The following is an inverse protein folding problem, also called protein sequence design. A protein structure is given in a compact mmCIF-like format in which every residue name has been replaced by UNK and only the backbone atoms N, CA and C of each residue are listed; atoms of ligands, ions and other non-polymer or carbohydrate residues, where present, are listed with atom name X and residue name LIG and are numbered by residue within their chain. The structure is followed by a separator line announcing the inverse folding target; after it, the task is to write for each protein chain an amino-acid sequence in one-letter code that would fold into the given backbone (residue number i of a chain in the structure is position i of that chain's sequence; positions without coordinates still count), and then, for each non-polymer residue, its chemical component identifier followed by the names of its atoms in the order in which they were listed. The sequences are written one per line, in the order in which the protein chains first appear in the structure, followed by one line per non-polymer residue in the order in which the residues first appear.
data_IF_367147248791
#
_entry.id   IF_367147248791
#
_cell.length_a   1.000
_cell.length_b   1.000
_cell.length_c   1.000
_cell.angle_alpha   90.00
_cell.angle_beta   90.00
_cell.angle_gamma   90.00
#
_symmetry.space_group_name_H-M   'P 1'
#
loop_
_entity.id
_entity.type
_entity.pdbx_description
1 polymer ?
#
# COMPACT_ATOMS: atom_id res chain seq x y z
N UNK A 1 -29.36 34.13 -3.34
CA UNK A 1 -30.45 33.59 -3.99
C UNK A 1 -30.30 33.48 -5.44
N UNK A 2 -29.29 33.96 -5.99
CA UNK A 2 -29.05 34.11 -7.18
C UNK A 2 -28.12 32.40 -7.80
N UNK A 3 -27.60 32.05 -6.58
CA UNK A 3 -26.79 30.36 -7.47
C UNK A 3 -28.33 29.64 -7.13
N UNK A 4 -29.10 29.71 -6.45
CA UNK A 4 -31.20 28.80 -6.64
C UNK A 4 -31.67 29.07 -7.64
N UNK A 5 -30.94 30.34 -8.47
CA UNK A 5 -31.80 30.81 -10.19
C UNK A 5 -31.07 29.52 -11.21
N UNK A 6 -29.92 29.72 -11.02
CA UNK A 6 -29.11 28.74 -11.37
C UNK A 6 -29.34 27.36 -11.77
N UNK A 7 -29.85 27.08 -10.56
CA UNK A 7 -30.30 25.39 -10.93
C UNK A 7 -31.48 25.36 -11.77
N UNK A 8 -32.16 25.78 -12.01
CA UNK A 8 -33.20 25.83 -12.89
C UNK A 8 -33.14 25.31 -14.43
N UNK A 9 -31.29 25.31 -14.62
CA UNK A 9 -30.99 25.32 -16.36
C UNK A 9 -30.19 24.11 -16.39
N UNK A 10 -30.52 23.31 -16.21
CA UNK A 10 -29.63 21.31 -16.64
C UNK A 10 -28.75 21.38 -17.39
N UNK A 11 -29.36 22.14 -19.05
CA UNK A 11 -28.88 21.85 -19.52
C UNK A 11 -27.03 22.91 -19.72
N UNK A 12 -27.26 24.01 -19.60
CA UNK A 12 -26.06 24.98 -19.29
C UNK A 12 -25.45 24.70 -17.61
N UNK A 13 -26.24 23.63 -16.83
CA UNK A 13 -25.21 22.78 -15.85
C UNK A 13 -24.38 21.67 -16.48
N UNK A 14 -24.80 20.77 -17.68
CA UNK A 14 -24.42 19.66 -17.91
C UNK A 14 -22.82 20.28 -19.18
N UNK A 15 -23.52 21.59 -19.68
CA UNK A 15 -22.39 21.77 -20.83
C UNK A 15 -21.19 22.20 -20.10
N UNK A 16 -20.99 23.09 -18.56
CA UNK A 16 -20.10 23.30 -17.71
C UNK A 16 -19.77 22.34 -17.39
N UNK A 17 -20.55 21.20 -16.76
CA UNK A 17 -20.35 19.54 -16.23
C UNK A 17 -18.88 18.93 -17.47
N UNK A 18 -19.45 19.18 -18.97
CA UNK A 18 -18.76 18.45 -19.99
C UNK A 18 -17.34 19.07 -19.94
N UNK A 19 -17.26 20.58 -20.17
CA UNK A 19 -16.25 21.55 -19.95
C UNK A 19 -15.20 20.77 -18.51
N UNK A 20 -15.38 20.87 -17.84
CA UNK A 20 -15.14 20.58 -16.22
C UNK A 20 -14.40 18.84 -16.49
N UNK A 21 -14.77 18.10 -17.06
CA UNK A 21 -14.85 16.56 -17.66
C UNK A 21 -13.58 16.77 -18.70
N UNK A 22 -13.54 17.35 -19.22
CA UNK A 22 -12.77 17.53 -20.76
C UNK A 22 -10.90 16.91 -20.41
N UNK A 23 -10.14 17.07 -19.04
CA UNK A 23 -9.03 16.78 -18.66
C UNK A 23 -8.98 15.14 -18.18
N UNK A 24 -10.22 14.67 -17.86
CA UNK A 24 -10.42 13.29 -18.06
C UNK A 24 -10.60 12.50 -18.70
N UNK A 25 -10.95 12.82 -20.05
CA UNK A 25 -11.51 12.22 -20.77
C UNK A 25 -10.54 11.84 -21.49
N UNK A 26 -9.66 12.44 -21.84
CA UNK A 26 -8.24 11.33 -22.15
C UNK A 26 -7.29 10.70 -21.54
N UNK A 27 -7.20 10.76 -20.15
CA UNK A 27 -7.37 9.80 -19.54
C UNK A 27 -7.67 8.51 -19.36
N UNK A 28 -9.34 9.04 -19.77
CA UNK A 28 -9.96 7.57 -19.69
C UNK A 28 -10.26 7.28 -20.57
N UNK A 29 -9.98 7.20 -22.24
CA UNK A 29 -10.34 6.63 -23.36
C UNK A 29 -8.93 6.10 -23.23
N UNK A 30 -7.57 6.53 -22.50
CA UNK A 30 -6.31 5.63 -22.93
C UNK A 30 -6.48 4.85 -22.34
N UNK A 31 -7.06 4.86 -20.78
CA UNK A 31 -7.57 3.75 -19.91
C UNK A 31 -8.31 2.75 -20.59
N UNK A 32 -9.57 2.93 -21.27
CA UNK A 32 -10.50 1.94 -21.74
C UNK A 32 -9.62 1.25 -22.89
N UNK A 33 -9.12 2.38 -24.03
CA UNK A 33 -8.23 1.28 -25.23
C UNK A 33 -6.84 0.56 -24.33
N UNK A 34 -6.15 0.89 -23.16
CA UNK A 34 -5.70 -0.49 -23.09
C UNK A 34 -6.27 -1.09 -22.08
N UNK A 35 -7.51 -1.30 -22.06
CA UNK A 35 -8.06 -2.61 -21.25
C UNK A 35 -8.51 -3.22 -22.38
N UNK A 36 -9.02 -2.79 -23.34
CA UNK A 36 -9.45 -3.28 -24.21
C UNK A 36 -8.66 -3.31 -25.60
N UNK A 37 -7.38 -3.27 -25.57
CA UNK A 37 -6.72 -3.31 -26.79
C UNK A 37 -5.49 -4.27 -26.20
N UNK A 38 -5.21 -3.89 -24.70
CA UNK A 38 -3.53 -4.38 -23.89
C UNK A 38 -4.07 -5.95 -24.24
N UNK A 39 -2.36 -5.98 -24.39
CA UNK A 39 -2.43 -8.25 -24.32
C UNK A 39 -2.21 -8.54 -22.71
N UNK A 40 -2.10 -9.59 -22.57
CA UNK A 40 -2.45 -9.92 -21.09
C UNK A 40 -1.03 -9.88 -20.01
N UNK A 41 -1.08 -9.12 -19.36
CA UNK A 41 -0.06 -8.42 -18.09
C UNK A 41 0.50 -10.17 -18.04
N UNK A 42 2.04 -10.19 -17.87
CA UNK A 42 2.43 -10.80 -16.67
C UNK A 42 2.43 -10.84 -15.62
N UNK A 43 1.87 -9.99 -14.91
CA UNK A 43 1.08 -9.93 -13.38
C UNK A 43 0.04 -10.47 -13.74
N UNK A 44 -0.37 -11.12 -14.56
CA UNK A 44 -2.12 -11.36 -14.68
C UNK A 44 -3.00 -10.44 -15.35
N UNK A 45 -3.63 -10.41 -15.80
CA UNK A 45 -4.59 -9.05 -16.57
C UNK A 45 -5.88 -9.28 -15.01
N UNK A 46 -5.36 -10.17 -13.87
CA UNK A 46 -6.46 -9.74 -12.58
C UNK A 46 -6.95 -8.39 -12.45
N UNK A 47 -8.38 -8.59 -12.65
CA UNK A 47 -9.20 -7.38 -12.32
C UNK A 47 -10.17 -8.48 -11.31
N UNK A 48 -10.00 -8.07 -10.49
CA UNK A 48 -11.14 -8.59 -9.20
C UNK A 48 -11.60 -7.45 -8.27
N UNK A 49 -13.63 -7.30 -8.18
CA UNK A 49 -13.90 -6.64 -7.77
C UNK A 49 -13.49 -7.10 -6.15
N UNK A 50 -13.75 -8.06 -5.15
CA UNK A 50 -13.55 -8.29 -4.03
C UNK A 50 -14.92 -8.45 -3.06
N UNK A 51 -14.85 -9.16 -2.26
CA UNK A 51 -16.27 -9.40 -1.28
C UNK A 51 -16.80 -7.56 -0.93
N UNK A 52 -18.12 -7.51 -0.80
CA UNK A 52 -18.54 -5.64 0.01
C UNK A 52 -17.58 -6.05 1.41
N UNK A 53 -17.26 -6.72 2.35
CA UNK A 53 -16.77 -6.78 3.74
C UNK A 53 -14.61 -6.33 3.24
N UNK A 54 -14.35 -6.16 2.06
CA UNK A 54 -13.27 -5.90 1.99
C UNK A 54 -13.12 -4.33 1.70
N UNK A 55 -14.31 -4.13 0.69
CA UNK A 55 -14.75 -2.32 0.65
C UNK A 55 -14.75 -1.68 2.36
N UNK A 56 -15.61 -2.15 3.15
CA UNK A 56 -16.05 -1.94 4.40
C UNK A 56 -14.63 -2.05 5.52
N UNK A 57 -13.74 -2.75 4.99
CA UNK A 57 -12.07 -2.60 5.74
C UNK A 57 -11.90 -1.31 5.72
N UNK A 58 -12.28 -0.09 4.91
CA UNK A 58 -11.58 0.67 5.01
C UNK A 58 -11.84 1.92 6.35
N UNK A 59 -13.37 1.44 6.59
CA UNK A 59 -13.71 2.28 7.73
C UNK A 59 -12.97 1.88 9.24
N UNK A 60 -12.10 0.76 9.40
CA UNK A 60 -11.36 -0.01 9.98
C UNK A 60 -9.82 0.38 9.93
N UNK A 61 -9.42 1.20 8.20
CA UNK A 61 -8.07 1.40 8.60
C UNK A 61 -7.55 2.59 8.87
N UNK A 62 -8.29 3.35 9.56
CA UNK A 62 -7.97 4.47 10.82
C UNK A 62 -7.21 4.02 11.72
N UNK A 63 -7.89 2.88 12.07
CA UNK A 63 -8.14 2.45 13.33
C UNK A 63 -7.21 0.89 13.24
N UNK A 64 -6.43 0.48 12.34
CA UNK A 64 -5.90 -0.34 12.21
C UNK A 64 -4.80 -0.69 11.62
N UNK A 65 -3.41 -0.70 11.97
CA UNK A 65 -2.25 -0.58 11.18
C UNK A 65 -2.12 -1.98 10.51
N UNK A 66 -2.20 -2.80 9.16
CA UNK A 66 -1.97 -3.81 8.93
C UNK A 66 -1.58 -5.00 9.19
N UNK A 67 -1.92 -6.61 9.52
CA UNK A 67 -2.01 -7.51 10.06
C UNK A 67 -0.15 -7.99 10.02
N UNK A 68 1.45 -7.93 11.17
CA UNK A 68 1.95 -9.27 11.63
C UNK A 68 2.51 -8.51 12.57
N UNK A 69 2.63 -7.11 12.37
CA UNK A 69 3.55 -6.21 13.84
C UNK A 69 3.08 -5.12 13.63
N UNK A 70 1.95 -4.72 13.48
CA UNK A 70 1.13 -3.48 13.72
C UNK A 70 1.20 -3.04 14.74
N UNK A 71 1.90 -1.83 15.31
CA UNK A 71 2.14 -1.42 17.09
C UNK A 71 0.61 -1.08 17.80
N UNK A 72 0.36 -2.57 18.75
CA UNK A 72 -0.92 -2.66 19.39
C UNK A 72 -1.09 -1.35 19.80
N UNK A 73 -0.32 -0.36 20.41
CA UNK A 73 -0.50 0.95 20.90
C UNK A 73 -0.89 2.09 19.65
N UNK A 74 -0.69 2.11 18.19
CA UNK A 74 -1.21 2.52 17.47
C UNK A 74 -2.54 2.07 17.00
N UNK A 75 -3.20 0.91 17.02
CA UNK A 75 -3.87 0.18 17.01
C UNK A 75 -5.47 0.33 18.82
N UNK A 76 -5.11 0.48 19.62
CA UNK A 76 -5.57 0.83 20.70
C UNK A 76 -5.65 2.52 20.82
N UNK A 77 -4.84 3.34 20.32
CA UNK A 77 -4.98 4.66 20.17
C UNK A 77 -5.52 4.67 19.15
N UNK A 78 -5.96 4.43 18.32
CA UNK A 78 -6.97 4.76 17.22
C UNK A 78 -8.14 4.31 17.53
N UNK A 79 -8.16 2.80 18.14
CA UNK A 79 -9.96 2.98 19.02
C UNK A 79 -10.13 3.99 19.91
N UNK A 80 -8.98 4.23 20.75
CA UNK A 80 -9.39 5.13 21.72
C UNK A 80 -9.76 6.84 21.23
N UNK A 81 -9.24 7.11 20.09
CA UNK A 81 -9.31 8.42 19.31
C UNK A 81 -11.10 8.43 18.94
N UNK A 82 -11.14 7.31 18.26
CA UNK A 82 -12.41 6.71 17.68
C UNK A 82 -13.85 6.75 18.80
N UNK A 83 -13.68 6.23 19.92
CA UNK A 83 -14.38 6.12 21.20
C UNK A 83 -14.61 7.64 21.62
N UNK A 84 -13.56 8.51 21.78
CA UNK A 84 -13.29 9.85 22.13
C UNK A 84 -13.92 10.89 21.61
N UNK A 85 -14.07 10.08 20.00
CA UNK A 85 -14.81 11.35 19.30
C UNK A 85 -16.15 11.04 19.10
N UNK A 86 -16.82 9.32 19.35
CA UNK A 86 -17.86 9.35 19.20
C UNK A 86 -18.83 9.64 20.55
N UNK A 87 -18.26 9.70 21.71
CA UNK A 87 -18.54 10.49 22.62
C UNK A 87 -18.84 11.91 22.57
N UNK A 88 -17.60 12.24 22.39
CA UNK A 88 -18.04 13.72 22.06
C UNK A 88 -18.61 14.41 21.26
N UNK A 89 -19.07 13.98 20.09
CA UNK A 89 -20.19 13.97 19.30
C UNK A 89 -21.35 13.42 19.76
N UNK A 90 -21.83 12.85 20.77
CA UNK A 90 -22.82 12.22 21.35
C UNK A 90 -23.21 13.41 22.72
N UNK A 91 -22.12 14.23 23.45
CA UNK A 91 -22.73 15.19 24.06
C UNK A 91 -23.19 16.29 23.27
N UNK A 92 -22.82 16.44 22.32
CA UNK A 92 -23.54 17.53 21.00
C UNK A 92 -24.60 17.12 21.16
N UNK A 93 -25.24 15.61 20.76
CA UNK A 93 -26.93 15.57 21.21
C UNK A 93 -27.64 15.90 22.26
N UNK A 94 -28.19 17.12 22.14
CA UNK A 94 -28.94 17.69 23.01
C UNK A 94 -30.45 17.51 22.39
N UNK A 95 -31.54 17.64 23.04
CA UNK A 95 -33.00 17.40 22.46
C UNK A 95 -33.17 18.98 21.87
N UNK A 96 -34.20 18.73 20.46
CA UNK A 96 -34.71 20.10 19.85
C UNK A 96 -34.36 21.34 19.95
N UNK A 97 -32.83 21.35 19.02
CA UNK A 97 -32.24 22.56 19.05
C UNK A 97 -30.42 22.92 18.82
N UNK A 98 -30.12 22.02 20.11
CA UNK A 98 -28.87 21.09 19.87
C UNK A 98 -28.60 21.07 18.50
N UNK A 99 -26.24 20.94 19.01
CA UNK A 99 -25.61 21.03 17.86
C UNK A 99 -25.51 20.05 16.38
N UNK A 100 -25.71 20.43 15.66
CA UNK A 100 -25.98 19.14 14.30
C UNK A 100 -25.16 19.57 13.14
N UNK A 101 -24.39 18.42 12.66
CA UNK A 101 -23.99 18.52 11.54
C UNK A 101 -24.45 18.77 10.21
N UNK A 102 -24.32 19.81 9.54
CA UNK A 102 -25.22 20.29 8.34
C UNK A 102 -24.70 19.63 6.97
N UNK A 103 -24.80 18.96 6.34
CA UNK A 103 -24.06 18.51 4.78
C UNK A 103 -24.85 19.80 3.72
N UNK A 104 -24.05 20.74 3.27
CA UNK A 104 -24.06 21.36 1.83
C UNK A 104 -24.69 20.58 0.88
N UNK A 105 -25.79 21.20 0.54
CA UNK A 105 -27.22 20.34 -0.27
C UNK A 105 -26.35 20.65 -1.72
N UNK A 106 -25.54 21.04 -2.18
CA UNK A 106 -24.67 20.88 -3.60
C UNK A 106 -23.47 19.72 -3.38
N UNK A 107 -23.01 19.52 -2.58
CA UNK A 107 -22.37 18.14 -1.80
C UNK A 107 -22.51 16.98 -2.28
N UNK A 108 -23.93 16.73 -2.16
CA UNK A 108 -24.62 15.60 -1.80
C UNK A 108 -24.45 14.90 -3.15
N UNK A 109 -24.29 15.15 -4.75
CA UNK A 109 -24.48 14.10 -5.80
C UNK A 109 -22.75 14.09 -6.16
N UNK A 110 -22.04 14.27 -5.50
CA UNK A 110 -20.57 14.60 -5.54
C UNK A 110 -20.12 13.43 -4.48
N UNK A 111 -20.51 13.30 -3.21
CA UNK A 111 -20.22 12.38 -1.95
C UNK A 111 -21.06 11.07 -2.54
N UNK A 112 -22.46 10.79 -3.29
CA UNK A 112 -22.99 10.31 -3.76
C UNK A 112 -22.27 9.10 -5.14
N UNK A 113 -21.23 10.28 -5.80
CA UNK A 113 -20.93 10.09 -7.09
C UNK A 113 -19.51 8.73 -6.83
N UNK A 114 -18.60 9.80 -5.89
CA UNK A 114 -17.69 9.31 -5.22
C UNK A 114 -17.80 7.97 -4.03
N UNK A 115 -19.27 7.96 -3.65
CA UNK A 115 -19.28 6.49 -2.47
C UNK A 115 -19.89 5.11 -3.64
N UNK A 116 -20.20 5.69 -4.64
CA UNK A 116 -20.77 4.54 -5.76
C UNK A 116 -19.31 4.01 -6.19
N UNK A 117 -18.26 4.96 -6.57
CA UNK A 117 -16.90 4.60 -7.41
C UNK A 117 -16.34 3.77 -6.00
N UNK A 118 -16.40 4.38 -4.78
CA UNK A 118 -15.89 3.55 -4.10
C UNK A 118 -16.26 2.31 -4.16
N UNK A 119 -17.49 2.07 -3.95
CA UNK A 119 -18.01 1.33 -3.72
C UNK A 119 -17.63 -0.23 -4.68
N UNK A 120 -17.61 0.28 -5.87
CA UNK A 120 -17.79 -0.55 -7.46
C UNK A 120 -16.26 -0.22 -7.90
N UNK A 121 -15.59 0.25 -7.40
CA UNK A 121 -14.27 0.14 -7.37
C UNK A 121 -13.31 -1.19 -6.93
N UNK A 122 -12.59 -1.62 -7.94
CA UNK A 122 -12.09 -3.51 -7.69
C UNK A 122 -11.65 -3.05 -6.81
N UNK A 123 -10.86 -4.25 -6.11
CA UNK A 123 -9.95 -4.66 -4.99
C UNK A 123 -8.63 -5.04 -5.91
N UNK A 124 -8.33 -5.26 -7.13
CA UNK A 124 -7.60 -6.43 -8.52
C UNK A 124 -7.86 -5.33 -9.41
N UNK A 125 -7.03 -4.17 -10.01
CA UNK A 125 -7.16 -3.64 -11.54
C UNK A 125 -5.83 -3.88 -12.10
N UNK A 126 -5.60 -4.80 -13.42
CA UNK A 126 -4.27 -5.21 -13.84
C UNK A 126 -3.49 -5.48 -13.39
N UNK A 127 -3.50 -6.64 -12.17
CA UNK A 127 -2.59 -6.71 -11.52
C UNK A 127 -2.08 -5.48 -10.63
N UNK A 128 -2.39 -4.39 -10.30
CA UNK A 128 -2.82 -3.62 -9.07
C UNK A 128 -3.31 -3.91 -8.00
N UNK A 129 -2.81 -4.12 -6.65
CA UNK A 129 -3.77 -4.54 -5.87
C UNK A 129 -3.91 -3.19 -5.02
N UNK A 130 -5.45 -4.04 -4.01
CA UNK A 130 -6.05 -2.38 -2.93
C UNK A 130 -6.49 -0.95 -4.03
N UNK A 131 -6.77 -1.19 -4.83
CA UNK A 131 -7.33 -0.15 -5.88
C UNK A 131 -8.47 0.79 -4.88
N UNK A 132 -9.42 -0.28 -4.25
CA UNK A 132 -10.85 0.42 -3.99
C UNK A 132 -10.38 0.71 -2.37
N UNK A 133 -8.91 0.80 -1.77
CA UNK A 133 -8.89 1.84 -0.85
C UNK A 133 -8.54 3.44 -0.89
N UNK A 134 -8.25 3.75 -2.16
CA UNK A 134 -7.97 4.86 -2.41
C UNK A 134 -9.18 5.86 -2.88
N UNK A 135 -10.30 5.72 -2.84
CA UNK A 135 -11.55 6.55 -3.17
C UNK A 135 -12.14 6.81 -1.82
N UNK A 136 -12.23 5.41 -0.72
CA UNK A 136 -12.91 6.31 0.50
C UNK A 136 -12.15 7.25 1.24
N UNK A 137 -10.73 7.54 1.41
CA UNK A 137 -9.88 8.51 1.67
C UNK A 137 -10.30 9.93 1.24
N UNK A 138 -10.80 9.66 -0.45
CA UNK A 138 -11.41 11.54 -0.89
C UNK A 138 -12.63 11.58 -0.10
N UNK A 139 -13.72 10.11 -0.42
CA UNK A 139 -14.87 10.14 0.08
C UNK A 139 -14.67 11.12 1.73
N UNK A 140 -13.74 10.58 2.44
CA UNK A 140 -13.85 11.21 3.59
C UNK A 140 -13.20 12.37 3.51
N UNK A 141 -13.04 13.25 2.95
CA UNK A 141 -12.11 14.38 2.94
C UNK A 141 -13.18 15.32 2.48
N UNK A 142 -14.06 14.82 1.24
CA UNK A 142 -14.87 15.25 0.65
C UNK A 142 -16.04 15.47 1.77
N UNK A 143 -16.53 14.27 2.23
CA UNK A 143 -17.63 14.90 3.45
C UNK A 143 -17.42 15.83 4.50
N UNK A 144 -15.89 15.85 5.02
CA UNK A 144 -15.81 16.98 6.24
C UNK A 144 -15.51 17.77 5.34
N UNK A 145 -15.10 18.30 4.69
CA UNK A 145 -15.28 19.57 3.63
C UNK A 145 -16.59 20.10 3.33
N UNK A 146 -17.58 18.93 2.70
CA UNK A 146 -18.70 19.44 2.48
C UNK A 146 -20.01 19.60 3.78
N UNK A 147 -19.37 19.22 5.33
CA UNK A 147 -20.36 19.67 6.40
C UNK A 147 -19.59 20.73 7.18
N UNK A 148 -20.89 21.24 7.45
CA UNK A 148 -20.16 22.54 8.76
C UNK A 148 -21.71 22.28 10.13
N UNK A 149 -20.70 22.74 11.22
CA UNK A 149 -21.53 22.33 12.34
C UNK A 149 -22.40 23.86 12.78
N UNK A 150 -23.81 23.64 12.74
CA UNK A 150 -24.65 24.22 13.27
C UNK A 150 -24.86 24.06 14.65
N UNK A 151 -25.17 25.01 15.51
CA UNK A 151 -25.67 25.07 16.45
C UNK A 151 -24.79 24.97 17.89
N UNK A 152 -23.53 24.75 17.49
CA UNK A 152 -22.23 24.39 18.73
C UNK A 152 -22.05 26.15 19.00
N UNK A 153 -21.86 26.10 20.33
CA UNK A 153 -21.11 27.03 20.94
C UNK A 153 -19.57 27.63 21.21
N UNK A 154 -19.27 29.09 21.85
CA UNK A 154 -17.68 29.07 21.54
C UNK A 154 -17.21 28.15 22.05
N UNK A 155 -18.00 27.51 23.56
CA UNK A 155 -16.99 26.85 24.45
C UNK A 155 -17.47 25.72 23.52
N UNK A 156 -18.03 24.93 23.51
CA UNK A 156 -18.20 23.50 22.51
C UNK A 156 -17.15 23.28 21.85
N UNK A 157 -17.25 24.37 20.86
CA UNK A 157 -16.25 24.45 19.39
C UNK A 157 -14.71 24.63 20.36
N UNK A 158 -14.18 25.14 21.19
CA UNK A 158 -12.49 25.04 21.64
C UNK A 158 -12.17 23.59 21.98
N UNK A 159 -13.90 23.04 22.98
CA UNK A 159 -13.38 21.46 23.56
C UNK A 159 -13.23 20.90 22.10
N UNK A 160 -14.19 20.75 21.79
CA UNK A 160 -13.97 19.93 20.43
C UNK A 160 -12.27 19.58 19.39
N UNK A 161 -12.24 21.45 19.18
CA UNK A 161 -11.11 21.97 18.43
C UNK A 161 -9.56 21.23 19.50
N UNK A 162 -9.84 21.48 21.15
CA UNK A 162 -8.72 20.95 21.68
C UNK A 162 -8.52 18.92 21.60
N UNK A 163 -9.85 18.56 21.88
CA UNK A 163 -9.88 17.11 21.71
C UNK A 163 -9.37 16.39 20.48
N UNK A 164 -9.52 17.45 19.57
CA UNK A 164 -8.76 16.81 17.95
C UNK A 164 -7.58 17.13 17.64
N UNK A 165 -6.81 17.98 18.27
CA UNK A 165 -5.48 18.58 18.50
C UNK A 165 -4.91 17.76 19.73
N UNK A 166 -5.68 17.38 20.58
CA UNK A 166 -4.75 16.42 21.18
C UNK A 166 -4.82 14.61 20.56
N UNK A 167 -6.05 14.30 19.67
CA UNK A 167 -5.99 12.91 19.28
C UNK A 167 -5.14 13.12 18.04
N UNK A 168 -5.04 14.37 17.02
CA UNK A 168 -4.12 14.57 16.25
C UNK A 168 -2.69 14.53 16.36
N UNK A 169 -2.10 15.63 17.72
CA UNK A 169 -0.86 15.10 18.00
C UNK A 169 -0.09 13.88 18.73
N UNK A 170 -1.35 13.33 19.51
CA UNK A 170 -0.89 11.93 20.25
C UNK A 170 -0.56 11.00 19.29
N UNK A 171 -1.50 10.71 17.70
CA UNK A 171 -1.51 10.13 16.73
C UNK A 171 -0.41 10.01 15.85
N UNK A 172 -0.02 11.16 15.89
CA UNK A 172 1.13 11.73 15.31
C UNK A 172 2.26 11.30 15.45
N UNK A 173 2.27 11.28 17.40
CA UNK A 173 3.81 11.33 17.57
C UNK A 173 3.77 9.38 17.37
N UNK A 174 3.06 8.46 17.48
CA UNK A 174 3.24 6.98 17.43
C UNK A 174 3.40 7.06 16.22
N UNK A 175 2.89 7.70 14.78
CA UNK A 175 2.87 7.34 13.84
C UNK A 175 4.43 7.47 13.15
N UNK A 176 5.30 8.82 13.98
CA UNK A 176 6.25 9.23 13.63
C UNK A 176 7.25 7.99 14.70
N UNK A 177 7.10 7.92 15.67
CA UNK A 177 7.92 6.68 16.50
C UNK A 177 7.74 5.68 15.29
N UNK A 178 6.62 4.55 14.77
CA UNK A 178 6.49 3.60 13.53
C UNK A 178 7.48 3.95 12.52
N UNK A 179 7.24 5.22 12.10
CA UNK A 179 8.24 5.71 10.75
C UNK A 179 9.40 5.69 11.00
N UNK A 180 10.03 6.01 11.97
CA UNK A 180 11.18 5.85 12.82
C UNK A 180 11.96 5.16 12.80
N UNK A 181 11.32 3.74 13.19
CA UNK A 181 11.55 2.59 13.38
C UNK A 181 11.85 1.86 12.08
N UNK A 182 11.26 2.54 10.85
CA UNK A 182 11.06 1.52 9.44
C UNK A 182 12.33 2.36 9.15
N UNK A 183 12.42 3.70 9.15
CA UNK A 183 13.65 4.39 8.64
C UNK A 183 15.29 4.09 8.69
N UNK A 184 15.22 3.04 10.31
CA UNK A 184 15.81 2.65 10.78
C UNK A 184 16.20 1.33 9.95
N UNK A 185 15.28 0.35 9.71
CA UNK A 185 15.15 -0.96 9.04
C UNK A 185 16.08 -0.28 7.32
N UNK A 186 15.63 0.77 7.23
CA UNK A 186 15.74 0.86 5.60
C UNK A 186 17.25 1.66 5.93
N UNK A 187 17.44 2.06 6.41
CA UNK A 187 18.87 2.55 6.53
C UNK A 187 20.02 1.27 6.89
N UNK A 188 19.73 0.54 7.43
CA UNK A 188 20.28 -0.62 7.54
C UNK A 188 20.26 -1.82 6.53
N UNK A 189 18.79 -1.43 5.93
CA UNK A 189 19.26 -2.31 4.11
C UNK A 189 20.31 -1.20 3.55
N UNK A 190 20.59 -0.37 3.33
CA UNK A 190 21.55 0.51 2.89
C UNK A 190 22.68 0.38 2.87
N UNK A 191 22.70 -0.30 4.51
CA UNK A 191 24.02 -0.56 4.26
C UNK A 191 24.36 -1.84 4.19
N UNK A 192 23.68 -2.75 4.42
CA UNK A 192 23.78 -4.33 4.19
C UNK A 192 24.22 -4.20 2.23
N UNK A 193 23.38 -3.38 1.85
CA UNK A 193 23.38 -3.44 -0.01
C UNK A 193 24.81 -2.85 -0.17
N UNK A 194 25.89 -2.32 0.55
CA UNK A 194 26.89 -2.06 0.07
C UNK A 194 27.63 -2.99 -0.17
N UNK A 195 27.66 -4.15 0.57
CA UNK A 195 28.34 -5.44 -0.04
C UNK A 195 27.92 -5.62 -1.45
N UNK A 196 26.58 -5.47 -1.81
CA UNK A 196 26.50 -5.74 -3.12
C UNK A 196 27.35 -4.87 -4.46
N UNK A 197 28.14 -5.78 -5.08
CA UNK A 197 28.36 -4.91 -6.27
C UNK A 197 27.18 -4.31 -7.33
N UNK A 198 27.68 -3.34 -8.49
CA UNK A 198 26.82 -2.93 -9.08
C UNK A 198 26.06 -3.69 -10.35
N UNK A 199 25.40 -3.88 -10.61
CA UNK A 199 24.66 -4.83 -11.62
C UNK A 199 24.71 -6.14 -11.35
N UNK A 200 24.59 -6.23 -10.18
CA UNK A 200 24.57 -7.73 -9.25
C UNK A 200 22.36 -8.47 -9.42
N UNK A 201 22.95 -9.57 -9.77
CA UNK A 201 21.63 -10.38 -9.43
C UNK A 201 21.54 -10.77 -8.49
N UNK A 202 20.41 -9.85 -7.83
CA UNK A 202 19.99 -10.17 -6.25
C UNK A 202 18.95 -11.12 -6.01
N UNK A 203 18.82 -12.23 -5.16
CA UNK A 203 17.39 -13.13 -4.62
C UNK A 203 16.91 -12.53 -3.71
N UNK A 204 16.14 -12.13 -3.55
CA UNK A 204 15.30 -11.23 -1.87
C UNK A 204 14.81 -12.58 -1.61
N UNK A 205 15.22 -13.12 -0.31
CA UNK A 205 14.34 -13.96 0.10
C UNK A 205 13.87 -13.56 1.65
N UNK A 206 13.05 -14.26 2.42
CA UNK A 206 12.59 -13.37 3.75
C UNK A 206 12.54 -15.56 4.68
N UNK A 207 12.97 -15.29 5.62
CA UNK A 207 13.16 -16.32 6.70
C UNK A 207 11.65 -16.82 6.98
N UNK A 208 11.39 -18.36 7.21
CA UNK A 208 10.53 -19.03 7.30
C UNK A 208 9.42 -18.41 8.27
N UNK A 209 8.15 -18.15 8.29
CA UNK A 209 7.21 -17.60 9.07
C UNK A 209 6.65 -16.04 9.18
N UNK A 210 7.74 -15.30 8.45
CA UNK A 210 8.24 -13.90 8.27
C UNK A 210 7.25 -13.41 6.80
N UNK A 211 6.93 -14.42 5.58
CA UNK A 211 6.20 -13.83 4.73
C UNK A 211 5.29 -12.47 4.29
N UNK A 212 4.36 -12.59 5.51
CA UNK A 212 3.47 -11.75 6.00
C UNK A 212 3.50 -10.12 6.33
N UNK A 213 4.98 -10.15 6.54
CA UNK A 213 5.74 -8.58 7.16
C UNK A 213 5.42 -8.02 5.69
N UNK A 214 4.60 -6.85 5.85
CA UNK A 214 3.98 -6.56 4.64
C UNK A 214 4.88 -4.67 4.70
N UNK A 215 5.47 -4.64 5.39
CA UNK A 215 6.41 -3.46 5.31
C UNK A 215 8.03 -3.56 4.99
N UNK A 216 7.99 -4.93 4.71
CA UNK A 216 9.27 -4.99 3.65
C UNK A 216 8.92 -5.86 2.56
N UNK A 217 7.94 -5.63 1.96
CA UNK A 217 7.18 -6.05 0.76
C UNK A 217 7.89 -5.86 -0.88
N UNK A 218 8.55 -4.63 -0.67
CA UNK A 218 9.44 -4.13 -2.26
C UNK A 218 10.15 -3.59 -1.39
N UNK A 219 10.84 -3.18 -0.15
CA UNK A 219 12.24 -2.68 0.58
C UNK A 219 13.49 -2.81 -0.76
N UNK A 220 13.36 -4.70 -1.36
CA UNK A 220 14.11 -5.46 -2.18
C UNK A 220 14.87 -3.80 -3.07
N UNK A 221 13.43 -3.69 -3.88
CA UNK A 221 13.65 -2.67 -4.95
C UNK A 221 14.83 -1.33 -4.75
N UNK A 222 15.11 -0.97 -3.42
CA UNK A 222 16.18 -0.05 -3.11
C UNK A 222 17.81 -0.83 -3.87
N UNK A 223 17.78 -1.80 -3.79
CA UNK A 223 19.09 -2.71 -4.56
C UNK A 223 18.97 -1.97 -6.17
N UNK A 224 18.10 -1.97 -6.69
CA UNK A 224 17.76 -1.39 -8.31
C UNK A 224 18.94 0.17 -8.15
N UNK A 225 17.95 0.89 -7.00
CA UNK A 225 17.89 2.39 -7.19
C UNK A 225 19.91 2.83 -7.25
N UNK A 226 20.11 1.54 -5.79
CA UNK A 226 21.75 1.92 -5.38
C UNK A 226 22.49 1.72 -5.42
N UNK A 227 22.20 0.22 -6.18
CA UNK A 227 23.61 -0.83 -6.76
C UNK A 227 22.71 -1.37 -8.32
N UNK A 228 21.98 -0.51 -9.13
CA UNK A 228 21.88 -1.26 -10.49
C UNK A 228 21.49 -2.60 -10.53
N UNK A 229 21.19 -3.04 -9.03
CA UNK A 229 20.87 -4.73 -9.36
C UNK A 229 19.38 -5.13 -9.84
N UNK A 230 19.75 -6.44 -10.40
CA UNK A 230 18.92 -6.92 -11.21
C UNK A 230 17.55 -8.24 -9.64
N UNK A 231 16.75 -7.44 -9.73
CA UNK A 231 15.37 -7.83 -8.56
C UNK A 231 14.07 -8.79 -9.31
N UNK A 232 14.33 -10.18 -9.06
CA UNK A 232 13.44 -10.96 -9.95
C UNK A 232 11.89 -10.20 -9.73
N UNK A 233 11.70 -9.84 -8.22
CA UNK A 233 10.46 -9.35 -7.87
C UNK A 233 9.66 -7.93 -8.62
N UNK A 234 10.40 -7.24 -8.75
CA UNK A 234 10.13 -5.43 -8.80
C UNK A 234 9.19 -5.32 -10.25
N UNK A 235 7.71 -5.33 -10.03
CA UNK A 235 6.78 -4.73 -10.73
C UNK A 235 6.80 -5.25 -12.46
N UNK A 236 7.02 -6.34 -12.47
CA UNK A 236 6.54 -7.28 -13.75
C UNK A 236 5.38 -7.34 -14.07
N UNK A 237 5.31 -6.29 -15.67
CA UNK A 237 3.67 -6.64 -16.00
C UNK A 237 2.93 -5.36 -15.72
N UNK A 238 3.28 -4.60 -14.49
CA UNK A 238 2.61 -3.53 -13.93
C UNK A 238 3.43 -2.27 -14.36
N UNK A 239 2.93 -1.08 -13.71
CA UNK A 239 3.34 0.20 -14.24
C UNK A 239 4.09 0.22 -15.70
N UNK A 240 3.83 -0.71 -16.78
CA UNK A 240 4.03 -0.29 -18.51
C UNK A 240 5.42 -0.92 -18.50
N UNK A 241 6.29 -1.61 -17.09
CA UNK A 241 7.44 -2.01 -17.08
C UNK A 241 6.86 -3.73 -17.81
N UNK A 242 7.98 -3.86 -19.36
CA UNK A 242 8.33 -5.44 -20.11
C UNK A 242 9.30 -5.67 -19.66
N UNK A 243 9.64 -7.16 -19.10
CA UNK A 243 10.69 -7.69 -19.28
C UNK A 243 11.06 -8.73 -20.54
N UNK A 244 12.29 -8.05 -20.72
CA UNK A 244 12.95 -8.62 -22.11
C UNK A 244 12.88 -10.12 -22.17
N UNK A 245 12.67 -10.73 -23.72
CA UNK A 245 12.36 -12.58 -23.20
C UNK A 245 13.54 -13.16 -22.96
N UNK A 246 14.66 -12.54 -22.60
CA UNK A 246 15.81 -13.61 -22.06
C UNK A 246 15.76 -13.95 -20.47
N UNK A 247 14.65 -12.94 -20.12
CA UNK A 247 14.74 -12.61 -18.35
C UNK A 247 13.73 -13.51 -17.96
N UNK A 248 12.58 -14.25 -18.98
CA UNK A 248 11.78 -14.47 -18.66
C UNK A 248 11.71 -15.63 -17.35
N UNK A 249 12.30 -16.44 -17.15
CA UNK A 249 12.75 -17.38 -16.22
C UNK A 249 13.42 -16.73 -15.12
N UNK A 250 14.27 -15.96 -15.38
CA UNK A 250 14.88 -15.22 -14.33
C UNK A 250 13.89 -14.22 -13.23
N UNK A 251 12.36 -14.17 -13.29
CA UNK A 251 11.28 -12.58 -12.95
C UNK A 251 10.49 -13.56 -12.86
N UNK A 252 9.56 -12.93 -11.15
CA UNK A 252 8.15 -13.58 -11.63
C UNK A 252 7.17 -12.00 -10.84
N UNK A 253 5.93 -12.23 -11.36
CA UNK A 253 5.24 -10.76 -10.91
C UNK A 253 5.21 -11.06 -9.24
N UNK A 254 5.96 -11.76 -8.71
CA UNK A 254 5.75 -12.00 -6.89
C UNK A 254 6.25 -10.28 -6.66
N UNK A 255 4.91 -9.99 -5.84
CA UNK A 255 5.02 -9.06 -5.39
C UNK A 255 5.99 -8.41 -4.08
N UNK A 256 6.55 -9.75 -3.42
CA UNK A 256 7.09 -9.73 -2.57
C UNK A 256 8.42 -11.01 -2.61
N UNK A 257 9.59 -10.90 -1.65
CA UNK A 257 10.47 -12.05 -1.76
C UNK A 257 9.72 -13.05 -0.90
N UNK A 258 10.42 -13.93 -1.78
CA UNK A 258 9.79 -15.82 -1.32
C UNK A 258 10.41 -16.10 0.05
N UNK A 259 9.39 -17.03 0.38
CA UNK A 259 10.08 -18.03 1.82
C UNK A 259 11.50 -18.57 0.98
N UNK A 260 12.53 -18.68 2.05
CA UNK A 260 13.60 -19.11 1.80
C UNK A 260 13.58 -21.04 1.14
N UNK A 261 12.41 -21.21 1.61
CA UNK A 261 11.73 -22.65 1.22
C UNK A 261 11.71 -23.00 -0.08
N UNK A 262 11.52 -21.86 -0.63
CA UNK A 262 11.48 -22.56 -2.39
C UNK A 262 12.73 -22.61 -2.73
N UNK A 263 13.69 -22.09 -2.00
CA UNK A 263 15.18 -22.02 -2.66
C UNK A 263 16.66 -23.05 -2.19
N UNK A 264 16.14 -23.42 -0.52
CA UNK A 264 17.56 -23.80 -0.01
C UNK A 264 17.20 -25.18 -0.12
N UNK A 265 18.16 -26.01 0.13
CA UNK A 265 18.02 -27.83 0.33
C UNK A 265 17.49 -28.39 1.64
N UNK A 266 16.88 -29.16 1.87
CA UNK A 266 16.15 -30.04 3.04
C UNK A 266 14.66 -28.62 3.17
N UNK A 267 14.29 -28.27 2.67
CA UNK A 267 13.12 -26.96 3.50
C UNK A 267 11.88 -27.82 2.82
N UNK A 268 11.22 -27.18 3.28
CA UNK A 268 9.64 -27.54 3.25
C UNK A 268 8.27 -28.10 2.32
N UNK A 269 9.15 -27.49 1.19
CA UNK A 269 8.35 -27.52 0.10
C UNK A 269 8.91 -28.44 -1.08
N UNK A 270 8.52 -29.56 -1.59
CA UNK A 270 9.27 -30.20 -2.61
C UNK A 270 9.12 -28.70 -4.03
N UNK A 271 10.24 -29.37 -4.70
CA UNK A 271 10.75 -28.31 -5.81
C UNK A 271 9.76 -28.02 -7.02
N UNK A 272 8.96 -29.60 -7.25
CA UNK A 272 7.79 -28.91 -8.30
C UNK A 272 7.13 -28.09 -7.90
N UNK A 273 6.76 -27.04 -6.59
CA UNK A 273 6.57 -26.45 -6.23
C UNK A 273 6.50 -25.39 -6.50
N UNK A 274 8.21 -24.88 -6.19
CA UNK A 274 8.96 -24.04 -6.87
C UNK A 274 8.54 -22.81 -7.95
N UNK A 275 8.51 -22.03 -7.98
CA UNK A 275 7.88 -20.81 -9.20
C UNK A 275 9.61 -20.97 -10.24
N UNK A 276 9.33 -21.14 -11.17
CA UNK A 276 10.30 -21.34 -12.50
C UNK A 276 11.82 -20.14 -11.88
N UNK A 277 11.34 -18.99 -11.75
CA UNK A 277 12.40 -18.56 -11.59
C UNK A 277 13.52 -18.54 -10.32
N UNK A 278 13.08 -19.44 -8.99
CA UNK A 278 14.02 -19.83 -8.25
C UNK A 278 14.60 -21.24 -8.40
N UNK A 279 13.75 -21.72 -9.37
CA UNK A 279 14.61 -23.47 -10.16
C UNK A 279 15.88 -22.50 -10.70
N UNK A 280 17.09 -23.79 -10.09
CA UNK A 280 18.54 -23.16 -10.30
C UNK A 280 18.76 -22.17 -9.79
N UNK A 281 18.15 -21.45 -9.18
CA UNK A 281 18.63 -19.86 -8.48
C UNK A 281 19.89 -19.67 -8.37
N UNK A 282 21.15 -20.33 -7.73
CA UNK A 282 22.04 -20.80 -7.41
C UNK A 282 22.93 -20.24 -8.95
N UNK A 283 22.50 -20.49 -10.47
CA UNK A 283 22.94 -20.03 -11.23
C UNK A 283 22.29 -18.69 -11.89
N UNK A 284 20.96 -18.14 -11.57
CA UNK A 284 20.66 -17.52 -11.95
C UNK A 284 21.01 -15.86 -11.31
N UNK A 285 21.38 -16.17 -9.82
CA UNK A 285 21.55 -14.77 -8.93
C UNK A 285 23.10 -15.14 -8.37
N UNK A 286 23.55 -14.03 -8.26
CA UNK A 286 24.55 -13.81 -7.78
C UNK A 286 24.78 -13.49 -5.87
N UNK A 287 24.11 -13.32 -5.45
CA UNK A 287 23.91 -12.67 -4.29
C UNK A 287 22.14 -13.05 -3.96
N UNK A 288 22.38 -13.14 -2.68
CA UNK A 288 20.75 -13.54 -1.91
C UNK A 288 20.72 -12.56 -1.08
N UNK A 289 19.71 -11.86 -0.65
CA UNK A 289 19.43 -11.04 -0.09
C UNK A 289 18.11 -11.06 1.03
N UNK A 290 18.49 -11.80 2.39
CA UNK A 290 18.05 -12.02 3.02
C UNK A 290 17.40 -10.91 4.09
N UNK A 291 15.79 -10.71 4.57
CA UNK A 291 15.31 -9.58 4.85
C UNK A 291 15.07 -9.70 6.46
N UNK A 292 14.97 -10.74 6.56
CA UNK A 292 14.78 -11.31 8.30
C UNK A 292 16.47 -11.68 8.55
N UNK A 293 16.37 -11.99 10.28
CA UNK A 293 17.62 -12.54 10.69
C UNK A 293 17.94 -13.95 10.13
N UNK A 294 19.27 -14.01 10.19
CA UNK A 294 19.96 -14.81 9.68
C UNK A 294 19.75 -16.08 10.52
N UNK A 295 18.34 -17.35 9.59
CA UNK A 295 18.40 -18.92 10.63
C UNK A 295 19.89 -19.61 10.46
N UNK A 296 20.22 -19.91 11.79
CA UNK A 296 21.60 -20.70 12.14
C UNK A 296 21.99 -21.68 10.93
N UNK A 297 20.97 -21.99 10.34
CA UNK A 297 21.18 -22.97 9.34
C UNK A 297 22.14 -22.48 8.18
N UNK A 298 21.25 -21.19 7.98
CA UNK A 298 21.95 -20.71 6.32
C UNK A 298 23.65 -19.85 5.89
N UNK A 299 23.82 -19.63 7.46
CA UNK A 299 25.56 -19.64 7.59
C UNK A 299 26.31 -20.96 7.56
N UNK A 300 25.74 -22.48 7.80
CA UNK A 300 26.22 -23.43 7.41
C UNK A 300 25.83 -23.97 5.83
N UNK A 301 25.44 -23.32 5.30
CA UNK A 301 25.48 -23.88 3.68
C UNK A 301 26.64 -23.30 2.72
N UNK A 302 27.27 -24.67 2.42
CA UNK A 302 28.40 -24.16 1.64
C UNK A 302 28.44 -23.78 0.80
N UNK A 303 27.11 -23.40 0.15
CA UNK A 303 27.35 -22.61 -1.52
C UNK A 303 26.86 -21.09 -0.73
N UNK A 304 26.88 -20.34 0.19
CA UNK A 304 26.39 -19.12 0.14
C UNK A 304 27.83 -18.93 1.03
N UNK A 305 28.34 -17.77 0.80
CA UNK A 305 29.29 -17.03 1.79
C UNK A 305 28.48 -15.61 2.48
N UNK A 306 29.05 -15.52 3.51
CA UNK A 306 28.23 -14.47 3.98
C UNK A 306 28.88 -13.15 4.15
N UNK A 307 27.89 -12.04 3.19
CA UNK A 307 29.22 -11.15 3.01
C UNK A 307 28.75 -9.66 3.82
N UNK A 308 27.82 -9.40 4.12
CA UNK A 308 28.06 -8.11 5.36
C UNK A 308 26.31 -8.83 5.95
N UNK A 309 26.49 -8.36 7.55
CA UNK A 309 24.74 -8.50 8.26
C UNK A 309 24.54 -6.68 8.71
N UNK A 310 23.95 -6.28 8.53
CA UNK A 310 23.53 -4.99 8.98
C UNK A 310 21.79 -5.15 10.01
N UNK A 311 21.69 -5.07 11.03
CA UNK A 311 20.60 -5.24 11.66
C UNK A 311 19.89 -6.73 11.45
N UNK A 312 18.66 -6.91 11.04
CA UNK A 312 17.97 -8.14 10.89
C UNK A 312 18.19 -8.60 9.20
N UNK A 313 19.19 -7.86 7.87
CA UNK A 313 19.24 -8.01 6.81
C UNK A 313 20.47 -8.38 6.63
N UNK A 314 20.56 -9.93 5.85
CA UNK A 314 22.19 -10.37 5.84
C UNK A 314 22.54 -10.41 4.29
N UNK A 315 23.30 -10.52 3.51
CA UNK A 315 23.53 -10.21 1.94
C UNK A 315 24.52 -11.82 1.49
N UNK A 316 24.53 -12.75 1.25
CA UNK A 316 25.16 -13.44 0.78
C UNK A 316 25.70 -13.42 -0.58
N UNK A 317 26.76 -14.14 -0.98
CA UNK A 317 27.45 -14.85 -2.37
C UNK A 317 27.08 -15.75 -2.89
N UNK A 318 26.30 -16.03 -3.65
CA UNK A 318 26.64 -17.81 -4.13
C UNK A 318 27.42 -18.40 -5.10
N UNK A 319 27.70 -19.28 -5.50
CA UNK A 319 28.47 -19.97 -6.28
C UNK A 319 28.33 -18.81 -7.85
N UNK A 320 27.14 -18.63 -8.49
CA UNK A 320 27.53 -17.95 -9.69
C UNK A 320 28.18 -16.21 -9.40
N UNK A 321 28.32 -15.75 -8.41
CA UNK A 321 28.99 -14.82 -8.03
C UNK A 321 30.30 -14.65 -8.16
N UNK A 322 31.14 -15.85 -7.53
CA UNK A 322 32.18 -16.27 -7.75
C UNK A 322 33.10 -16.22 -9.15
N UNK A 323 32.09 -16.78 -10.50
CA UNK A 323 33.28 -16.56 -11.56
C UNK A 323 32.37 -15.27 -12.53
#
# INVERSE_FOLDING_TARGET
MQLLQEASQPRRQLGRGLIMALPFLGPLAWLLHDVLTGGESPAGNKTAFGPLMSKLRFLNATFEVPLSQGSFLLNLSGLLGFVALVLCLMTLRRRAGGPRLRLAPTMKGPIIAVAIAALVSPTWLNGVALVHIRLPLVLMLLFLAATRWEGVSKAQARGLAVVFLALLVARGALVERYAARHDAEINDLLAVLQAVPPGARVLPLRARGHQRDLRLSHVQGYAVSTRSAFVPTLFLGVHAITLAPRWKDYAHPALFALDECFTLPDTCYPAEIAPTFVQDWQQKFTHILLLDAAPSYLQKLPELTPLATVGRFTVYRTAAGLG
#
